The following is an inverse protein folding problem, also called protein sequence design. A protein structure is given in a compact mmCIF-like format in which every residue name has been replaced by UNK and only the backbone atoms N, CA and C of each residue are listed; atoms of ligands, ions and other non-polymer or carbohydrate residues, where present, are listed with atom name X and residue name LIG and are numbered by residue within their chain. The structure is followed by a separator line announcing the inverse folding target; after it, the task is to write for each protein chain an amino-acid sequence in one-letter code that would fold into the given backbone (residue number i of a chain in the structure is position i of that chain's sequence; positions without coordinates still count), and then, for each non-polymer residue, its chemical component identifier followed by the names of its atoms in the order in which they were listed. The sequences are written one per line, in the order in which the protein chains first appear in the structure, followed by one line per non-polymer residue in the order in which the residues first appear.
data_IF_811375113017
#
_entry.id   IF_811375113017
#
_cell.length_a   1.000
_cell.length_b   1.000
_cell.length_c   1.000
_cell.angle_alpha   90.00
_cell.angle_beta   90.00
_cell.angle_gamma   90.00
#
_symmetry.space_group_name_H-M   'P 1'
#
loop_
_entity.id
_entity.type
_entity.pdbx_description
1 polymer ?
#
# COMPACT_ATOMS: atom_id res chain seq x y z
N UNK A 1 27.14 -11.55 -2.07
CA UNK A 1 25.83 -11.28 -1.81
C UNK A 1 25.02 -11.84 -2.81
N UNK A 2 23.90 -12.56 -2.48
CA UNK A 2 23.06 -13.54 -2.85
C UNK A 2 22.75 -13.10 -4.50
N UNK A 3 22.20 -13.97 -5.27
CA UNK A 3 21.97 -13.05 -6.89
C UNK A 3 20.67 -12.73 -6.88
N UNK A 4 19.64 -13.20 -5.58
CA UNK A 4 18.30 -12.67 -5.27
C UNK A 4 18.37 -11.26 -4.81
N UNK A 5 19.11 -10.86 -3.96
CA UNK A 5 19.54 -9.37 -3.17
C UNK A 5 19.73 -8.90 -3.65
N UNK A 6 20.82 -8.90 -4.84
CA UNK A 6 21.31 -7.96 -6.02
C UNK A 6 20.06 -7.43 -6.72
N UNK A 7 19.35 -8.29 -7.37
CA UNK A 7 17.79 -8.68 -8.28
C UNK A 7 17.06 -8.03 -7.30
N UNK A 8 16.77 -8.21 -6.04
CA UNK A 8 15.59 -7.49 -5.31
C UNK A 8 15.68 -5.69 -5.21
N UNK A 9 17.16 -5.90 -5.08
CA UNK A 9 17.60 -3.87 -4.66
C UNK A 9 17.40 -3.54 -6.21
N UNK A 10 17.64 -3.81 -7.30
CA UNK A 10 17.44 -3.48 -8.36
C UNK A 10 16.22 -3.16 -8.96
N UNK A 11 15.20 -3.99 -8.37
CA UNK A 11 13.68 -4.17 -9.02
C UNK A 11 13.12 -3.39 -8.54
N UNK A 12 13.24 -3.28 -6.76
CA UNK A 12 13.21 -1.97 -5.79
C UNK A 12 12.93 -0.45 -6.45
N UNK A 13 14.08 -0.02 -7.03
CA UNK A 13 14.85 1.46 -7.16
C UNK A 13 13.94 1.42 -8.83
N UNK A 14 14.09 0.31 -9.49
CA UNK A 14 13.06 0.36 -11.03
C UNK A 14 11.92 0.52 -10.81
N UNK A 15 11.11 0.31 -9.74
CA UNK A 15 9.93 0.52 -9.39
C UNK A 15 9.67 2.08 -8.66
N UNK A 16 10.83 2.35 -7.81
CA UNK A 16 10.77 3.97 -7.20
C UNK A 16 10.87 4.58 -8.45
N UNK A 17 11.17 4.66 -9.36
CA UNK A 17 11.55 5.65 -10.22
C UNK A 17 10.89 5.73 -11.09
N UNK A 18 9.72 4.21 -11.42
CA UNK A 18 8.90 4.72 -12.73
C UNK A 18 7.70 5.37 -12.46
N UNK A 19 7.44 6.18 -13.25
CA UNK A 19 6.18 6.63 -13.64
C UNK A 19 4.74 5.87 -14.06
N UNK A 20 4.60 4.89 -13.85
CA UNK A 20 3.20 4.02 -13.65
C UNK A 20 3.06 3.50 -12.17
N UNK A 21 4.54 3.61 -11.67
CA UNK A 21 4.47 3.47 -9.98
C UNK A 21 3.85 4.95 -9.35
N UNK A 22 4.46 6.01 -9.86
CA UNK A 22 4.02 7.61 -9.43
C UNK A 22 2.38 7.65 -9.23
N UNK A 23 1.54 7.33 -10.48
CA UNK A 23 0.45 7.57 -11.15
C UNK A 23 -0.61 6.73 -10.08
N UNK A 24 0.15 5.15 -9.98
CA UNK A 24 -0.84 4.34 -9.25
C UNK A 24 -0.68 5.42 -7.45
N UNK A 25 0.36 5.34 -7.06
CA UNK A 25 1.00 6.06 -5.94
C UNK A 25 -0.11 7.56 -5.80
N UNK A 26 0.06 8.38 -6.85
CA UNK A 26 -0.96 9.31 -6.59
C UNK A 26 -2.01 9.34 -6.74
N UNK A 27 -2.68 8.13 -7.50
CA UNK A 27 -4.09 8.07 -7.34
C UNK A 27 -4.44 7.43 -6.25
N UNK A 28 -3.98 6.26 -5.15
CA UNK A 28 -3.92 5.70 -4.29
C UNK A 28 -3.67 6.74 -2.97
N UNK A 29 -2.86 8.26 -3.08
CA UNK A 29 -2.67 8.74 -1.79
C UNK A 29 -3.98 10.25 -2.08
N UNK A 30 -4.19 10.40 -3.17
CA UNK A 30 -5.55 10.91 -3.30
C UNK A 30 -7.17 10.99 -3.13
N UNK A 31 -7.36 9.43 -3.21
CA UNK A 31 -8.37 8.77 -2.99
C UNK A 31 -8.43 8.58 -1.65
N UNK A 32 -7.06 8.22 -0.95
CA UNK A 32 -7.50 7.78 0.50
C UNK A 32 -6.85 8.81 1.28
N UNK A 33 -6.79 10.51 0.87
CA UNK A 33 -6.79 11.71 1.52
C UNK A 33 -8.17 12.55 1.24
N UNK A 34 -8.85 12.04 0.27
CA UNK A 34 -10.35 12.34 0.31
C UNK A 34 -11.07 11.39 0.98
N UNK A 35 -10.83 10.04 1.24
CA UNK A 35 -11.83 9.22 1.81
C UNK A 35 -11.07 9.77 3.58
N UNK A 36 -10.08 9.94 4.47
CA UNK A 36 -10.14 10.69 5.53
C UNK A 36 -10.37 12.06 5.31
N UNK A 37 -10.65 12.61 4.62
CA UNK A 37 -11.35 13.72 5.08
C UNK A 37 -13.13 14.00 5.28
N UNK A 38 -13.57 12.60 4.13
CA UNK A 38 -14.58 12.20 4.53
C UNK A 38 -15.25 11.46 5.62
N UNK A 39 -14.75 10.72 6.18
CA UNK A 39 -14.60 10.47 7.41
C UNK A 39 -14.60 11.31 8.70
N UNK A 40 -13.76 12.30 8.68
CA UNK A 40 -13.52 13.05 9.47
C UNK A 40 -14.80 14.21 9.56
N UNK A 41 -15.01 14.73 8.26
CA UNK A 41 -16.47 15.52 8.40
C UNK A 41 -17.70 15.08 8.58
N UNK A 42 -17.44 13.35 8.81
CA UNK A 42 -18.88 12.52 9.27
C UNK A 42 -18.65 12.13 10.53
N UNK A 43 -17.76 12.22 11.35
CA UNK A 43 -17.29 12.09 12.40
C UNK A 43 -18.41 13.11 13.70
N UNK A 44 -19.67 12.51 14.26
CA UNK A 44 -20.30 13.09 15.24
C UNK A 44 -19.70 12.81 16.15
N UNK A 45 -20.40 13.43 17.40
CA UNK A 45 -19.66 14.04 18.67
C UNK A 45 -19.63 12.93 19.54
N UNK A 46 -20.62 11.97 19.64
CA UNK A 46 -21.22 10.65 19.75
C UNK A 46 -20.09 9.77 20.16
N UNK A 47 -19.35 9.66 18.44
CA UNK A 47 -18.70 8.65 17.69
C UNK A 47 -17.12 8.86 18.19
N UNK A 48 -17.08 10.68 18.89
CA UNK A 48 -16.00 11.00 19.10
C UNK A 48 -15.62 10.51 20.86
N UNK A 49 -17.09 10.58 21.33
CA UNK A 49 -16.87 9.96 22.76
C UNK A 49 -16.37 8.77 23.08
N UNK A 50 -17.02 7.98 22.18
CA UNK A 50 -16.07 6.51 22.31
C UNK A 50 -14.69 6.54 21.57
N UNK A 51 -14.33 6.29 22.61
CA UNK A 51 -12.85 6.69 22.51
C UNK A 51 -11.83 5.58 21.99
N UNK A 52 -12.81 4.59 22.15
CA UNK A 52 -11.84 2.78 21.50
C UNK A 52 -11.64 3.20 20.26
N UNK A 53 -12.21 3.19 19.36
CA UNK A 53 -11.69 3.08 17.99
C UNK A 53 -12.17 4.58 17.08
N UNK A 54 -11.55 5.44 17.11
CA UNK A 54 -11.32 6.67 16.55
C UNK A 54 -10.81 6.52 15.57
N UNK A 55 -9.31 5.85 15.57
CA UNK A 55 -8.56 5.91 14.51
C UNK A 55 -9.02 5.12 13.91
N UNK A 56 -9.24 3.70 14.10
CA UNK A 56 -10.04 2.70 13.07
C UNK A 56 -11.12 3.05 12.34
N UNK A 57 -11.79 4.00 13.24
CA UNK A 57 -12.99 4.70 12.23
C UNK A 57 -13.01 5.81 10.74
N UNK A 58 -11.65 6.43 11.20
CA UNK A 58 -10.78 7.00 10.15
C UNK A 58 -10.79 6.00 9.02
N UNK A 59 -10.72 4.99 8.55
CA UNK A 59 -9.98 4.34 7.40
C UNK A 59 -11.10 3.26 7.08
N UNK A 60 -12.58 3.53 8.31
CA UNK A 60 -13.46 2.44 7.89
C UNK A 60 -14.67 3.48 7.55
N UNK A 61 -15.03 4.59 7.90
CA UNK A 61 -15.99 5.41 8.06
C UNK A 61 -16.19 5.96 6.39
N UNK A 62 -17.08 5.83 6.00
CA UNK A 62 -17.45 6.30 4.50
C UNK A 62 -18.61 8.00 5.48
N UNK A 63 -17.78 8.61 4.22
CA UNK A 63 -18.84 10.25 4.23
C UNK A 63 -19.89 10.05 2.93
N UNK A 64 -20.36 10.77 3.44
CA UNK A 64 -21.80 11.28 2.82
C UNK A 64 -21.83 10.59 1.18
N UNK A 65 -21.02 11.13 0.64
CA UNK A 65 -20.66 10.90 -0.92
C UNK A 65 -18.85 10.33 -1.33
N UNK A 66 -18.30 10.16 -0.23
CA UNK A 66 -17.09 9.48 -0.17
C UNK A 66 -16.73 8.31 0.06
N UNK A 67 -16.36 7.49 -0.08
CA UNK A 67 -16.18 5.85 0.13
C UNK A 67 -15.46 5.46 1.01
N UNK A 68 -15.43 5.02 1.93
CA UNK A 68 -14.12 4.32 3.16
C UNK A 68 -13.32 4.07 2.79
N UNK A 69 -11.87 4.43 3.14
CA UNK A 69 -10.29 4.07 3.06
C UNK A 69 -10.30 2.71 2.42
N UNK A 70 -11.08 1.39 3.17
CA UNK A 70 -11.43 0.24 3.17
C UNK A 70 -11.93 -0.04 1.62
N UNK A 71 -12.98 0.75 1.14
CA UNK A 71 -13.66 0.43 -0.01
C UNK A 71 -13.34 0.83 -1.45
N UNK A 72 -12.00 1.98 -1.15
CA UNK A 72 -11.66 2.06 -2.00
C UNK A 72 -10.19 1.17 -2.34
N UNK A 73 -9.49 0.83 -1.32
CA UNK A 73 -8.62 -0.03 -1.49
C UNK A 73 -8.98 -1.36 -1.94
N UNK A 74 -10.78 -1.72 -1.48
CA UNK A 74 -11.47 -2.78 -2.08
C UNK A 74 -11.22 -2.95 -4.09
N UNK A 75 -11.55 -1.86 -4.32
CA UNK A 75 -12.11 -1.61 -5.47
C UNK A 75 -10.33 -1.31 -6.00
N UNK A 76 -9.81 -0.51 -5.39
CA UNK A 76 -8.36 -0.35 -6.56
C UNK A 76 -7.01 -1.59 -6.15
N UNK A 77 -7.03 -2.15 -4.97
CA UNK A 77 -6.00 -2.89 -4.86
C UNK A 77 -5.77 -3.75 -6.02
N UNK A 78 -6.96 -4.83 -6.21
CA UNK A 78 -6.76 -6.06 -7.02
C UNK A 78 -6.08 -5.25 -8.05
N UNK A 79 -6.55 -4.20 -9.29
CA UNK A 79 -5.80 -3.94 -10.10
C UNK A 79 -4.29 -3.35 -9.89
N UNK A 80 -3.75 -3.26 -8.52
CA UNK A 80 -2.51 -2.91 -8.37
C UNK A 80 -1.89 -4.42 -8.50
N UNK A 81 -2.57 -5.30 -7.45
CA UNK A 81 -1.96 -6.42 -7.36
C UNK A 81 -1.34 -7.27 -8.44
N UNK A 82 -2.40 -7.09 -9.69
CA UNK A 82 -2.88 -7.81 -10.70
C UNK A 82 -1.38 -7.15 -11.78
N UNK A 83 -1.37 -5.39 -11.95
CA UNK A 83 -0.83 -4.94 -12.52
C UNK A 83 1.06 -5.08 -12.25
N UNK A 84 0.90 -5.18 -10.95
CA UNK A 84 2.47 -5.99 -10.42
C UNK A 84 2.71 -7.11 -10.40
N UNK A 85 1.41 -7.91 -10.71
CA UNK A 85 2.07 -9.39 -11.52
C UNK A 85 2.26 -9.95 -12.20
N UNK A 86 1.64 -8.82 -13.37
CA UNK A 86 1.82 -8.96 -14.45
C UNK A 86 3.37 -8.50 -14.91
N UNK A 87 3.41 -7.20 -14.75
CA UNK A 87 4.73 -6.63 -14.87
C UNK A 87 5.83 -7.40 -14.23
N UNK A 88 5.77 -8.45 -12.40
CA UNK A 88 6.80 -9.30 -12.55
C UNK A 88 6.97 -10.79 -13.48
N UNK A 89 6.16 -10.61 -14.41
CA UNK A 89 6.05 -11.91 -15.23
C UNK A 89 6.82 -10.99 -16.44
N UNK A 90 6.29 -10.15 -16.79
CA UNK A 90 6.38 -9.50 -18.31
C UNK A 90 7.29 -8.37 -18.49
N UNK A 91 7.85 -8.07 -17.34
CA UNK A 91 8.78 -6.72 -17.50
C UNK A 91 10.04 -7.26 -18.59
N UNK A 92 10.59 -8.52 -18.20
CA UNK A 92 11.66 -8.61 -18.55
C UNK A 92 12.01 -8.79 -20.24
N UNK A 93 11.01 -9.67 -20.49
CA UNK A 93 10.41 -9.77 -22.43
C UNK A 93 9.93 -8.46 -22.70
N UNK A 94 9.24 -7.57 -21.92
CA UNK A 94 8.96 -5.97 -22.43
C UNK A 94 10.05 -4.90 -22.73
N UNK A 95 11.17 -5.79 -22.04
CA UNK A 95 12.57 -4.50 -22.19
C UNK A 95 13.39 -5.31 -23.25
N UNK A 96 13.44 -6.32 -23.57
CA UNK A 96 13.92 -7.17 -23.88
C UNK A 96 15.37 -7.68 -23.34
N UNK A 97 15.02 -7.56 -22.06
CA UNK A 97 16.71 -7.84 -20.88
C UNK A 97 16.34 -9.25 -20.68
N UNK A 98 15.13 -10.05 -20.96
CA UNK A 98 15.13 -11.70 -20.49
C UNK A 98 16.78 -12.38 -20.58
N UNK A 99 17.21 -12.25 -22.40
CA UNK A 99 18.22 -12.95 -22.36
C UNK A 99 19.27 -12.72 -21.60
N UNK A 100 19.47 -11.64 -21.80
CA UNK A 100 20.94 -11.17 -20.44
C UNK A 100 20.68 -12.05 -19.09
N UNK A 101 19.19 -11.80 -18.19
CA UNK A 101 19.15 -12.18 -17.34
C UNK A 101 19.55 -13.37 -17.51
N UNK A 102 18.76 -14.29 -18.08
CA UNK A 102 18.52 -15.98 -18.22
C UNK A 102 20.50 -16.33 -18.38
N UNK A 103 21.19 -15.75 -18.82
CA UNK A 103 22.61 -15.77 -19.18
C UNK A 103 23.36 -15.87 -17.94
N UNK A 104 22.94 -15.26 -16.98
CA UNK A 104 23.72 -14.64 -15.72
C UNK A 104 23.52 -16.13 -14.90
N UNK A 105 24.34 -16.49 -13.90
CA UNK A 105 24.33 -17.78 -12.81
C UNK A 105 23.35 -16.99 -12.40
N UNK A 106 22.12 -17.41 -12.10
CA UNK A 106 21.36 -16.95 -11.02
C UNK A 106 19.98 -17.84 -11.48
N UNK A 107 19.49 -18.48 -10.83
CA UNK A 107 18.60 -19.36 -10.71
C UNK A 107 17.04 -18.34 -11.31
N UNK A 108 16.13 -19.15 -12.10
CA UNK A 108 14.55 -18.97 -12.40
C UNK A 108 14.14 -18.44 -11.32
N UNK A 109 14.00 -19.65 -10.03
CA UNK A 109 12.72 -19.67 -8.90
C UNK A 109 13.70 -17.68 -8.17
N UNK A 110 14.84 -17.66 -7.98
CA UNK A 110 15.15 -16.80 -7.81
C UNK A 110 15.11 -15.19 -8.15
N UNK A 111 14.69 -15.35 -9.67
CA UNK A 111 13.85 -14.30 -10.47
C UNK A 111 13.04 -14.03 -10.17
N UNK A 112 11.73 -14.94 -10.05
CA UNK A 112 10.26 -14.59 -10.03
C UNK A 112 9.94 -14.12 -8.46
N UNK A 113 11.04 -15.14 -7.46
CA UNK A 113 10.63 -14.78 -5.96
C UNK A 113 11.37 -13.48 -5.86
N UNK A 114 12.50 -12.67 -6.54
CA UNK A 114 13.49 -11.52 -6.02
C UNK A 114 11.90 -10.57 -7.04
N UNK A 115 11.40 -10.73 -7.95
CA UNK A 115 10.42 -9.89 -8.50
C UNK A 115 9.65 -9.73 -7.74
N UNK A 116 8.66 -10.51 -7.08
CA UNK A 116 7.55 -10.71 -6.39
C UNK A 116 7.84 -10.09 -5.09
N UNK A 117 8.67 -10.06 -4.44
CA UNK A 117 9.46 -9.94 -3.13
C UNK A 117 9.57 -8.39 -3.25
N UNK A 118 9.43 -7.91 -4.14
CA UNK A 118 10.35 -6.33 -4.62
C UNK A 118 9.13 -5.92 -5.12
N UNK A 119 7.98 -6.22 -5.31
CA UNK A 119 6.60 -5.78 -6.14
C UNK A 119 6.08 -5.50 -4.29
N UNK A 120 5.79 -6.28 -3.21
CA UNK A 120 5.36 -6.63 -2.48
C UNK A 120 5.46 -5.96 -1.38
N UNK A 121 7.07 -5.76 -1.54
CA UNK A 121 7.58 -4.51 -0.06
C UNK A 121 7.69 -3.30 -0.54
N UNK A 122 6.83 -2.97 -1.69
CA UNK A 122 6.75 -1.77 -2.59
C UNK A 122 5.23 -0.97 -1.52
N UNK A 123 4.38 -2.45 -2.49
CA UNK A 123 3.07 -2.38 -1.54
C UNK A 123 2.80 -2.03 -0.18
N UNK A 124 3.55 -2.92 0.55
CA UNK A 124 3.73 -2.39 2.01
C UNK A 124 4.31 -1.35 2.61
N UNK A 125 5.57 -0.64 1.63
CA UNK A 125 5.59 0.61 1.85
C UNK A 125 5.16 1.48 1.60
N UNK A 126 3.88 1.54 0.73
CA UNK A 126 3.18 2.24 0.11
C UNK A 126 2.04 2.38 1.27
N UNK A 127 0.85 1.41 1.37
CA UNK A 127 0.24 1.46 2.67
C UNK A 127 0.36 1.65 3.63
N UNK A 128 1.76 1.31 4.44
CA UNK A 128 2.13 1.58 5.92
C UNK A 128 2.52 3.28 5.32
N UNK A 129 3.08 3.78 4.81
CA UNK A 129 3.35 5.38 4.61
C UNK A 129 1.64 6.55 4.96
N UNK A 130 0.94 5.90 3.71
CA UNK A 130 -0.28 6.22 3.67
C UNK A 130 -1.05 6.04 5.12
N UNK A 131 -0.62 5.08 5.64
CA UNK A 131 -1.23 4.50 7.21
C UNK A 131 -0.75 5.66 8.03
N UNK A 132 -0.24 5.86 8.13
CA UNK A 132 0.98 6.60 9.21
C UNK A 132 0.57 8.42 8.67
N UNK A 133 0.63 8.55 7.09
CA UNK A 133 -0.08 9.88 7.33
C UNK A 133 -1.39 10.16 7.45
N UNK A 134 -1.90 8.97 7.23
CA UNK A 134 -3.53 9.28 8.04
C UNK A 134 -3.76 9.12 9.48
N UNK A 135 -3.01 8.34 10.10
CA UNK A 135 -3.03 8.44 11.35
C UNK A 135 -2.31 9.83 12.32
N UNK A 136 -1.68 10.46 11.40
CA UNK A 136 -0.98 11.68 11.94
C UNK A 136 -2.21 12.65 11.56
N UNK A 137 -2.62 12.78 10.25
CA UNK A 137 -3.73 13.45 10.14
C UNK A 137 -4.85 13.36 11.34
N UNK A 138 -5.13 12.30 11.43
CA UNK A 138 -6.44 12.07 12.62
C UNK A 138 -6.36 12.43 13.93
N UNK A 139 -4.84 12.06 14.07
CA UNK A 139 -3.81 13.11 15.18
C UNK A 139 -4.22 14.34 15.29
N UNK A 140 -3.74 15.21 14.45
CA UNK A 140 -3.75 16.21 14.32
C UNK A 140 -5.39 17.25 13.58
N UNK A 141 -6.01 16.55 14.09
CA UNK A 141 -7.65 16.94 13.70
C UNK A 141 -8.36 16.58 14.99
N UNK A 142 -8.10 15.48 15.54
CA UNK A 142 -8.92 14.88 16.80
C UNK A 142 -7.83 15.40 18.30
N UNK A 143 -6.46 15.50 18.23
CA UNK A 143 -6.17 16.27 19.22
C UNK A 143 -6.13 15.10 20.35
N UNK A 144 -6.30 13.70 19.92
CA UNK A 144 -6.53 12.75 20.75
C UNK A 144 -5.41 11.87 20.80
N UNK A 145 -4.25 11.64 21.63
CA UNK A 145 -3.43 10.91 21.42
C UNK A 145 -3.49 9.34 21.25
N UNK A 146 -3.16 8.27 20.37
CA UNK A 146 -3.38 7.38 20.14
C UNK A 146 -3.27 5.92 21.52
N UNK A 147 -4.51 5.12 21.86
CA UNK A 147 -4.06 4.66 22.83
C UNK A 147 -3.41 3.25 22.09
N UNK A 148 -2.33 2.63 22.81
CA UNK A 148 -1.20 1.06 22.08
C UNK A 148 -2.19 0.33 21.55
N UNK A 149 -3.46 -0.05 22.07
CA UNK A 149 -5.18 -0.67 21.49
C UNK A 149 -5.09 -0.13 19.89
N UNK A 150 -5.45 0.88 20.41
CA UNK A 150 -5.73 1.31 18.69
C UNK A 150 -4.22 1.23 17.67
N UNK A 151 -3.25 1.78 18.28
CA UNK A 151 -2.36 1.45 16.92
C UNK A 151 -1.98 -0.01 16.72
N UNK A 152 -2.32 -0.87 17.63
CA UNK A 152 -2.33 -2.07 17.31
C UNK A 152 -3.12 -2.55 16.59
N UNK A 153 -4.36 -1.67 16.35
CA UNK A 153 -5.86 -2.06 15.28
C UNK A 153 -5.31 -1.88 14.25
N UNK A 154 -5.12 -0.17 13.91
CA UNK A 154 -4.30 0.07 12.94
C UNK A 154 -3.07 -0.78 12.10
N UNK A 155 -2.31 -0.68 12.97
CA UNK A 155 -1.42 -1.92 12.36
C UNK A 155 -1.73 -3.03 11.51
N UNK A 156 -2.74 -3.94 12.39
CA UNK A 156 -3.30 -4.67 12.04
C UNK A 156 -4.16 -4.73 10.83
N UNK A 157 -4.71 -3.68 10.61
CA UNK A 157 -5.54 -3.39 9.43
C UNK A 157 -4.64 -3.31 8.55
N UNK A 158 -3.93 -2.40 8.28
CA UNK A 158 -2.94 -2.06 7.53
C UNK A 158 -1.96 -3.52 7.05
N UNK A 159 -1.81 -4.16 7.78
CA UNK A 159 -0.99 -5.74 7.48
C UNK A 159 -2.16 -6.12 6.33
N UNK A 160 -3.16 -6.26 6.97
CA UNK A 160 -4.53 -7.32 6.28
C UNK A 160 -4.37 -6.49 4.72
N UNK A 161 -4.29 -5.49 4.96
CA UNK A 161 -5.13 -4.43 3.72
C UNK A 161 -3.37 -4.84 2.76
N UNK A 162 -1.98 -4.53 3.28
CA UNK A 162 -1.32 -4.56 2.30
C UNK A 162 -1.26 -6.40 1.61
N UNK A 163 -1.35 -7.26 2.40
CA UNK A 163 -1.51 -8.76 2.31
C UNK A 163 -2.83 -8.55 1.42
N UNK A 164 -4.08 -8.32 1.01
CA UNK A 164 -4.93 -8.57 0.36
C UNK A 164 -4.45 -7.83 -1.00
N UNK A 165 -3.69 -6.59 -1.10
CA UNK A 165 -3.65 -6.28 -2.55
C UNK A 165 -2.47 -7.13 -3.06
N UNK A 166 -1.40 -7.67 -2.26
CA UNK A 166 -0.38 -8.81 -2.76
C UNK A 166 -1.30 -9.83 -3.68
N UNK A 167 -2.38 -10.47 -3.24
CA UNK A 167 -2.47 -11.65 -3.90
C UNK A 167 -4.42 -11.68 -4.05
#
# INVERSE_FOLDING_TARGET
MSGMGALYHKEMSDHIHSKRFLIVLLLILLTSCASIYGALSSLTPEQAADSGYIFLKLFTLSGNSIPSFTSFIALLGPFVGLALGFDAINSERSEGTLNRLVAQPVYRDAVINGKFLAGAAIIFLMVFSMGLIAGAAGLLATGIPPSGEELGRVIVLLFFTSVYICF
#
